data_IF_229604454933
#
_entry.id   IF_229604454933
#
_cell.length_a   1.000
_cell.length_b   1.000
_cell.length_c   1.000
_cell.angle_alpha   90.00
_cell.angle_beta   90.00
_cell.angle_gamma   90.00
#
_symmetry.space_group_name_H-M   'P 1'
#
loop_
_entity.id
_entity.type
_entity.pdbx_description
1 polymer ?
#
# COMPACT_ATOMS: atom_id res chain seq x y z
N UNK A 1 14.83 -2.75 -16.38
CA UNK A 1 13.34 -3.19 -16.06
C UNK A 1 12.20 -1.58 -16.09
N UNK A 2 11.06 -2.94 -15.74
CA UNK A 2 10.06 -1.88 -16.26
C UNK A 2 9.50 -0.82 -15.67
N UNK A 3 8.68 0.49 -16.41
CA UNK A 3 9.45 2.32 -15.54
C UNK A 3 10.38 2.36 -14.50
N UNK A 4 11.66 1.36 -14.78
CA UNK A 4 12.47 1.79 -13.31
C UNK A 4 13.24 3.56 -13.98
N UNK A 5 12.76 3.81 -14.83
CA UNK A 5 13.30 5.51 -15.32
C UNK A 5 12.42 6.44 -14.82
N UNK A 6 11.05 5.99 -14.19
CA UNK A 6 10.50 7.08 -14.12
C UNK A 6 10.37 7.68 -12.77
N UNK A 7 10.53 8.85 -12.39
CA UNK A 7 10.70 9.30 -10.96
C UNK A 7 8.96 9.36 -10.36
N UNK A 8 8.45 9.64 -10.88
CA UNK A 8 6.89 10.28 -10.75
C UNK A 8 5.73 9.12 -11.72
N UNK A 9 5.22 8.20 -10.85
CA UNK A 9 4.61 7.26 -11.95
C UNK A 9 3.31 7.67 -12.19
N UNK A 10 2.55 7.86 -13.67
CA UNK A 10 1.71 8.47 -14.25
C UNK A 10 0.36 7.50 -13.81
N UNK A 11 -0.91 7.94 -13.77
CA UNK A 11 -2.39 7.35 -14.12
C UNK A 11 -2.52 6.56 -15.00
N UNK A 12 -1.75 7.04 -15.99
CA UNK A 12 -2.12 6.37 -17.69
C UNK A 12 -0.92 6.50 -18.30
N UNK A 13 -0.28 5.42 -19.23
CA UNK A 13 0.22 4.94 -19.84
C UNK A 13 -0.03 4.54 -21.38
N UNK A 14 0.91 4.74 -22.36
CA UNK A 14 0.31 4.17 -24.03
C UNK A 14 0.84 2.49 -23.86
N UNK A 15 0.99 2.16 -23.12
CA UNK A 15 1.21 0.59 -22.73
C UNK A 15 0.57 -0.53 -22.01
N UNK A 16 0.35 -1.82 -22.56
CA UNK A 16 -0.73 -2.39 -22.03
C UNK A 16 -1.17 -2.65 -20.69
N UNK A 17 0.57 -2.69 -19.89
CA UNK A 17 0.90 -2.95 -18.80
C UNK A 17 0.29 -1.77 -17.45
N UNK A 18 0.72 -0.41 -18.31
CA UNK A 18 0.29 0.83 -17.85
C UNK A 18 -0.67 1.73 -18.01
N UNK A 19 -1.65 0.99 -18.90
CA UNK A 19 -3.03 1.84 -19.35
C UNK A 19 -3.74 1.79 -18.14
N UNK A 20 -4.76 2.70 -17.80
CA UNK A 20 -5.69 2.52 -16.88
C UNK A 20 -6.51 1.22 -16.81
N UNK A 21 -6.85 -0.07 -17.43
CA UNK A 21 -6.89 -0.97 -17.28
C UNK A 21 -5.50 -1.98 -16.99
N UNK A 22 -4.79 -2.10 -17.25
CA UNK A 22 -3.31 -2.52 -16.83
C UNK A 22 -3.43 -2.32 -15.67
N UNK A 23 -2.96 -0.71 -14.78
CA UNK A 23 -2.83 -0.68 -13.99
C UNK A 23 -3.97 -1.05 -12.73
N UNK A 24 -5.43 -0.96 -12.95
CA UNK A 24 -6.18 -1.72 -12.41
C UNK A 24 -5.92 -2.92 -12.40
N UNK A 25 -5.81 -3.80 -13.21
CA UNK A 25 -5.88 -5.06 -13.38
C UNK A 25 -4.81 -5.98 -12.33
N UNK A 26 -3.17 -4.66 -12.40
CA UNK A 26 -2.01 -5.52 -12.10
C UNK A 26 -2.25 -5.41 -10.24
N UNK A 27 -2.35 -3.80 -10.47
CA UNK A 27 -2.44 -3.58 -8.55
C UNK A 27 -3.04 -4.24 -8.17
N UNK A 28 -4.73 -4.42 -8.34
CA UNK A 28 -5.70 -5.42 -7.90
C UNK A 28 -5.02 -6.80 -7.55
N UNK A 29 -4.62 -7.69 -8.52
CA UNK A 29 -4.24 -8.78 -8.12
C UNK A 29 -3.12 -8.49 -7.42
N UNK A 30 -2.77 -7.96 -7.28
CA UNK A 30 -1.37 -7.91 -6.12
C UNK A 30 -1.74 -7.68 -4.90
N UNK A 31 -2.65 -6.86 -4.78
CA UNK A 31 -2.89 -6.14 -3.32
C UNK A 31 -4.18 -7.43 -2.94
N UNK A 32 -4.33 -8.37 -3.47
CA UNK A 32 -5.53 -9.73 -3.17
C UNK A 32 -4.75 -10.76 -3.38
N UNK A 33 -3.36 -10.99 -3.60
CA UNK A 33 -2.79 -12.11 -3.26
C UNK A 33 -1.40 -12.18 -2.19
N UNK A 34 -1.40 -10.92 -1.96
CA UNK A 34 0.24 -10.34 -1.17
C UNK A 34 0.12 -11.11 -0.29
N UNK A 35 1.13 -11.55 1.08
CA UNK A 35 0.88 -11.72 2.18
C UNK A 35 0.85 -10.83 3.54
N UNK A 36 1.22 -9.60 2.66
CA UNK A 36 1.25 -8.31 3.64
C UNK A 36 1.00 -7.29 3.07
N UNK A 37 0.38 -5.84 3.25
CA UNK A 37 0.34 -4.65 2.41
C UNK A 37 0.95 -3.69 3.60
N UNK A 38 2.09 -2.69 2.85
CA UNK A 38 2.92 -2.28 3.50
C UNK A 38 2.75 -0.66 2.84
N UNK A 39 1.49 0.46 3.48
CA UNK A 39 1.12 1.37 2.65
C UNK A 39 2.28 2.73 3.59
N UNK A 40 2.81 3.30 2.35
CA UNK A 40 3.54 4.42 3.10
C UNK A 40 2.54 5.78 2.51
N UNK A 41 2.40 6.61 3.49
CA UNK A 41 1.91 7.99 3.48
C UNK A 41 2.43 8.68 4.68
N UNK A 42 4.17 8.84 4.39
CA UNK A 42 4.72 9.44 5.24
C UNK A 42 4.59 11.13 4.23
N UNK A 43 4.44 12.27 4.81
CA UNK A 43 4.53 13.85 4.25
C UNK A 43 3.23 13.45 3.00
N UNK A 44 2.20 12.67 2.87
CA UNK A 44 1.19 13.10 2.10
C UNK A 44 0.63 14.38 2.09
N UNK A 45 0.31 15.00 0.73
CA UNK A 45 -0.76 16.29 1.03
C UNK A 45 -1.23 16.12 0.04
N UNK A 46 -1.98 14.90 -0.80
CA UNK A 46 -3.52 14.51 -1.39
C UNK A 46 -3.12 13.28 -0.91
N UNK A 47 -4.52 12.93 -1.34
CA UNK A 47 -5.24 11.34 -1.00
C UNK A 47 -5.07 11.01 -2.04
N UNK A 48 -4.33 9.77 -1.48
CA UNK A 48 -3.56 9.03 -3.05
C UNK A 48 -5.05 7.92 -3.02
N UNK A 49 -6.10 7.87 -4.04
CA UNK A 49 -7.24 7.62 -4.61
C UNK A 49 -7.03 5.96 -4.46
N UNK A 50 -5.64 5.79 -5.67
CA UNK A 50 -5.52 4.54 -5.58
C UNK A 50 -4.82 3.40 -4.79
N UNK A 51 -4.29 4.26 -3.60
CA UNK A 51 -3.86 4.03 -2.33
C UNK A 51 -4.92 3.07 -1.47
N UNK A 52 -6.03 4.57 -1.42
CA UNK A 52 -7.24 3.58 -0.57
C UNK A 52 -8.24 2.86 -1.35
N UNK A 53 -7.87 2.41 -2.40
CA UNK A 53 -8.64 1.68 -3.28
C UNK A 53 -7.60 0.18 -3.05
N UNK A 54 -6.34 -0.02 -2.96
CA UNK A 54 -5.33 -0.97 -2.51
C UNK A 54 -5.76 -1.64 -1.10
N UNK A 55 -5.70 -0.70 -0.13
CA UNK A 55 -6.13 -1.14 0.87
C UNK A 55 -7.72 -1.78 1.33
N UNK A 56 -8.84 -1.15 0.35
CA UNK A 56 -9.72 -1.80 0.87
C UNK A 56 -9.97 -3.04 -0.21
N UNK A 57 -9.21 -3.47 -1.25
CA UNK A 57 -8.90 -5.01 -1.68
C UNK A 57 -8.05 -6.07 -0.52
N UNK A 58 -6.76 -5.21 -0.17
CA UNK A 58 -6.77 -5.45 1.12
C UNK A 58 -7.12 -6.46 2.39
N UNK A 59 -8.09 -5.49 2.58
CA UNK A 59 -8.96 -5.72 3.95
C UNK A 59 -10.07 -6.37 3.86
N UNK A 60 -10.54 -6.45 2.50
CA UNK A 60 -11.59 -7.56 1.45
C UNK A 60 -11.23 -8.39 2.01
N UNK A 61 -10.03 -9.33 1.35
CA UNK A 61 -9.24 -10.20 1.40
C UNK A 61 -8.39 -10.97 2.80
N UNK A 62 -8.62 -10.04 3.80
CA UNK A 62 -8.56 -9.92 5.30
C UNK A 62 -6.77 -10.15 5.32
N UNK A 63 -6.21 -9.28 4.31
CA UNK A 63 -4.29 -9.63 4.17
C UNK A 63 -4.13 -8.48 4.84
N UNK A 64 -3.47 -8.36 5.93
CA UNK A 64 -2.84 -8.02 6.87
C UNK A 64 -1.98 -6.71 6.47
N UNK A 65 -2.51 -5.16 6.77
CA UNK A 65 -2.16 -4.09 6.57
C UNK A 65 -1.02 -3.01 7.30
N UNK A 66 0.20 -3.01 7.03
CA UNK A 66 0.69 -1.54 7.90
C UNK A 66 0.65 -0.30 6.94
N UNK A 67 -0.02 0.79 7.96
CA UNK A 67 0.29 2.23 7.58
C UNK A 67 1.67 2.63 8.17
N UNK A 68 2.34 3.41 7.44
CA UNK A 68 3.46 4.61 7.75
C UNK A 68 2.57 6.05 7.65
N UNK A 69 1.86 6.08 8.71
CA UNK A 69 2.27 8.15 8.62
C UNK A 69 1.96 8.90 9.70
N UNK A 70 1.91 10.13 9.89
CA UNK A 70 2.07 11.03 10.98
C UNK A 70 1.19 10.65 11.39
N UNK A 71 0.50 11.47 12.44
CA UNK A 71 -0.88 11.01 13.03
C UNK A 71 -1.78 12.22 12.84
N UNK A 72 -1.26 13.40 12.31
CA UNK A 72 -2.29 14.37 11.49
C UNK A 72 -2.04 14.25 9.88
N UNK A 73 -2.07 12.80 9.26
CA UNK A 73 -2.02 12.99 7.95
C UNK A 73 -3.01 13.04 7.05
N UNK A 74 -3.45 13.37 6.76
CA UNK A 74 -4.34 13.71 5.58
C UNK A 74 -5.35 12.09 5.53
N UNK A 75 -4.90 11.45 5.34
CA UNK A 75 -5.36 9.82 5.25
C UNK A 75 -5.57 9.21 6.62
N UNK A 76 -5.47 10.11 7.60
CA UNK A 76 -6.20 9.85 8.86
C UNK A 76 -7.79 9.70 9.06
N UNK A 77 -8.47 8.76 8.26
CA UNK A 77 -10.02 8.96 8.31
C UNK A 77 -10.62 7.70 8.93
N UNK A 78 -11.38 6.95 9.71
CA UNK A 78 -11.84 6.18 10.22
C UNK A 78 -12.00 4.88 9.50
N UNK A 79 -12.42 5.03 8.12
CA UNK A 79 -12.43 3.44 7.49
C UNK A 79 -11.24 3.31 7.01
N UNK A 80 -9.69 4.27 6.83
CA UNK A 80 -8.77 3.23 6.74
C UNK A 80 -8.44 3.53 8.06
N UNK A 81 -8.43 3.48 9.53
CA UNK A 81 -8.21 2.90 10.78
C UNK A 81 -9.18 1.68 10.99
N UNK A 82 -10.19 1.11 10.80
CA UNK A 82 -10.65 0.02 10.89
C UNK A 82 -10.29 -0.83 10.27
N UNK A 83 -9.79 -0.58 8.81
CA UNK A 83 -8.91 -1.27 7.72
C UNK A 83 -7.81 -1.74 7.91
N UNK A 84 -7.11 -1.40 8.60
CA UNK A 84 -5.49 -1.44 8.84
C UNK A 84 -5.25 -2.10 9.87
N UNK A 85 -4.56 -2.81 10.28
CA UNK A 85 -4.24 -3.94 11.25
C UNK A 85 -3.22 -2.95 11.87
N UNK A 86 -2.07 -2.18 11.79
CA UNK A 86 -1.01 -1.88 12.25
C UNK A 86 -0.38 -0.28 11.46
N UNK A 87 -0.41 0.56 12.41
CA UNK A 87 -0.39 1.85 12.36
C UNK A 87 1.45 2.12 12.67
N UNK A 88 2.35 2.55 11.93
CA UNK A 88 3.27 3.28 12.86
C UNK A 88 3.69 4.47 11.92
N UNK A 89 4.88 5.13 12.81
CA UNK A 89 5.53 6.80 11.84
C UNK A 89 6.46 6.32 11.28
N UNK A 90 7.79 5.27 11.23
CA UNK A 90 8.55 5.22 10.69
C UNK A 90 8.53 3.42 9.65
N UNK A 91 9.76 4.17 8.53
CA UNK A 91 10.23 2.75 7.98
C UNK A 91 10.21 1.25 8.63
N UNK A 92 11.39 1.76 9.44
CA UNK A 92 12.03 0.56 10.38
C UNK A 92 11.16 0.06 11.59
N UNK A 93 10.26 1.02 11.72
CA UNK A 93 8.82 -0.08 12.82
C UNK A 93 8.28 -0.90 12.06
N UNK A 94 7.74 -0.14 10.43
CA UNK A 94 7.22 -1.02 9.79
C UNK A 94 7.79 -2.26 8.97
N UNK A 95 9.14 -2.00 8.90
CA UNK A 95 9.93 -3.64 8.65
C UNK A 95 10.14 -4.41 9.63
N UNK A 96 10.46 -3.71 11.21
CA UNK A 96 10.02 -4.80 12.09
C UNK A 96 8.87 -4.95 12.62
N UNK A 97 7.58 -4.93 12.11
CA UNK A 97 6.15 -5.43 12.06
C UNK A 97 5.88 -6.33 11.16
N UNK A 98 6.80 -6.09 9.85
CA UNK A 98 6.30 -7.26 9.04
C UNK A 98 7.20 -8.87 9.00
N UNK A 99 8.15 -7.89 9.78
CA UNK A 99 9.20 -9.40 9.47
C UNK A 99 8.49 -10.22 10.58
N UNK A 100 7.59 -9.54 11.55
CA UNK A 100 7.17 -10.75 12.78
C UNK A 100 6.20 -11.12 12.34
N UNK A 101 5.13 -10.69 11.37
CA UNK A 101 3.85 -10.90 10.79
C UNK A 101 4.21 -12.36 9.66
N UNK A 102 5.21 -12.08 9.05
CA UNK A 102 5.74 -12.97 7.61
C UNK A 102 6.70 -14.29 8.48
N UNK A 103 6.87 -14.15 9.99
CA UNK A 103 7.55 -14.87 11.03
C UNK A 103 9.30 -14.95 10.17
N UNK A 104 9.93 -14.00 9.13
CA UNK A 104 10.87 -14.01 8.81
C UNK A 104 12.02 -14.36 9.53
N UNK A 105 11.90 -14.24 10.71
CA UNK A 105 12.85 -14.78 11.72
C UNK A 105 12.26 -16.03 12.55
N UNK A 106 12.41 -17.22 11.81
CA UNK A 106 12.36 -18.47 11.99
C UNK A 106 12.96 -18.79 13.40
N UNK A 107 12.86 -19.48 14.40
CA UNK A 107 13.83 -20.30 15.22
C UNK A 107 14.31 -21.48 14.18
#
# INVERSE_FOLDING_TARGET
DYLAAEECISNDYDTVLSCSRGIMTRDRFDCTRCDLLVVNFLGATKVSIGTVMEIAWADLKRIPIIVISEDDNIHNHGMISEATGFRVESVETALTVAEAILNLKGE
#
